data_IF_830494112653
#
_entry.id   IF_830494112653
#
_cell.length_a   1.000
_cell.length_b   1.000
_cell.length_c   1.000
_cell.angle_alpha   90.00
_cell.angle_beta   90.00
_cell.angle_gamma   90.00
#
_symmetry.space_group_name_H-M   'P 1'
#
loop_
_entity.id
_entity.type
_entity.pdbx_description
1 polymer ?
#
# COMPACT_ATOMS: atom_id res chain seq x y z
N UNK A 1 -30.52 9.01 -4.59
CA UNK A 1 -29.15 9.44 -4.50
C UNK A 1 -28.48 9.90 -3.50
N UNK A 2 -26.70 9.72 -3.55
CA UNK A 2 -25.51 10.21 -3.16
C UNK A 2 -25.24 11.39 -3.58
N UNK A 3 -25.08 12.63 -2.76
CA UNK A 3 -24.27 13.97 -3.34
C UNK A 3 -23.12 13.57 -3.51
N UNK A 4 -22.36 14.46 -4.50
CA UNK A 4 -21.04 14.59 -5.07
C UNK A 4 -19.69 14.27 -3.97
N UNK A 5 -20.18 15.29 -3.07
CA UNK A 5 -19.38 15.73 -1.31
C UNK A 5 -19.44 14.47 -0.87
N UNK A 6 -20.55 13.32 -0.24
CA UNK A 6 -20.42 12.98 0.11
C UNK A 6 -19.76 11.49 -0.67
N UNK A 7 -20.17 11.17 -1.63
CA UNK A 7 -19.21 10.00 -2.37
C UNK A 7 -17.63 10.94 -2.24
N UNK A 8 -17.52 11.55 -2.35
CA UNK A 8 -16.03 11.99 -2.06
C UNK A 8 -15.38 11.54 -0.55
N UNK A 9 -16.44 12.16 0.37
CA UNK A 9 -15.96 11.66 1.82
C UNK A 9 -15.89 10.57 2.07
N UNK A 10 -17.04 9.21 1.65
CA UNK A 10 -17.00 8.20 1.83
C UNK A 10 -15.71 7.65 1.06
N UNK A 11 -15.44 7.83 -0.48
CA UNK A 11 -13.68 7.19 -0.82
C UNK A 11 -13.15 7.60 0.46
N UNK A 12 -12.68 9.03 0.50
CA UNK A 12 -11.75 9.58 1.66
C UNK A 12 -11.73 8.75 2.38
N UNK A 13 -12.97 8.51 3.29
CA UNK A 13 -13.01 7.57 4.80
C UNK A 13 -12.81 6.26 4.85
N UNK A 14 -13.58 5.89 3.93
CA UNK A 14 -13.38 4.49 3.32
C UNK A 14 -11.58 3.87 3.09
N UNK A 15 -11.09 4.59 2.06
CA UNK A 15 -9.71 4.91 1.84
C UNK A 15 -8.56 4.64 3.20
N UNK A 16 -8.70 5.44 3.89
CA UNK A 16 -8.37 5.96 5.48
C UNK A 16 -8.27 4.62 6.03
N UNK A 17 -9.44 3.81 6.44
CA UNK A 17 -9.85 2.93 6.92
C UNK A 17 -8.84 1.73 6.53
N UNK A 18 -8.84 1.33 5.34
CA UNK A 18 -8.11 0.47 4.88
C UNK A 18 -6.99 0.88 4.87
N UNK A 19 -6.21 1.88 5.24
CA UNK A 19 -4.86 2.49 5.03
C UNK A 19 -3.98 1.88 6.44
N UNK A 20 -5.35 2.43 7.61
CA UNK A 20 -5.13 1.89 8.42
C UNK A 20 -4.93 0.02 9.03
N UNK A 21 -5.07 -0.30 8.15
CA UNK A 21 -5.19 -1.60 8.45
C UNK A 21 -3.92 -1.87 7.75
N UNK A 22 -3.32 -1.12 6.63
CA UNK A 22 -2.18 -1.27 5.98
C UNK A 22 -0.90 -1.16 7.14
N UNK A 23 -1.45 -0.33 7.62
CA UNK A 23 0.13 0.10 8.96
C UNK A 23 -0.17 -0.88 10.08
N UNK A 24 -1.08 -1.56 10.28
CA UNK A 24 -1.10 -2.35 11.34
C UNK A 24 0.14 -3.65 10.61
N UNK A 25 0.25 -3.94 9.24
CA UNK A 25 1.25 -4.55 8.59
C UNK A 25 2.44 -3.93 8.76
N UNK A 26 2.80 -3.09 8.59
CA UNK A 26 4.10 -2.21 9.06
C UNK A 26 5.05 -3.20 10.93
N UNK A 27 3.80 -2.67 11.92
CA UNK A 27 4.08 -3.03 13.22
C UNK A 27 3.88 -4.64 13.07
N UNK A 28 3.57 -5.19 12.87
CA UNK A 28 3.05 -7.07 12.73
C UNK A 28 4.64 -7.24 12.21
N UNK A 29 5.90 -7.79 13.04
CA UNK A 29 7.31 -8.35 12.70
C UNK A 29 6.92 -9.94 12.27
N UNK A 30 6.16 -10.81 12.22
CA UNK A 30 5.51 -11.98 11.55
C UNK A 30 4.66 -11.80 10.33
N UNK A 31 4.05 -10.84 9.99
CA UNK A 31 3.48 -10.58 8.73
C UNK A 31 4.50 -10.77 7.49
N UNK A 32 4.02 -11.53 6.84
CA UNK A 32 4.86 -11.94 5.82
C UNK A 32 4.56 -11.44 4.49
N UNK A 33 4.36 -9.94 4.47
CA UNK A 33 4.23 -9.49 3.27
C UNK A 33 5.66 -9.20 2.20
N UNK A 34 5.77 -9.77 1.21
CA UNK A 34 6.55 -9.46 -0.13
C UNK A 34 7.29 -8.12 0.02
N UNK A 35 8.28 -7.69 -0.25
CA UNK A 35 8.91 -6.46 -0.43
C UNK A 35 8.62 -6.20 -1.39
N UNK A 36 8.69 -7.06 -2.73
CA UNK A 36 8.63 -6.57 -4.05
C UNK A 36 6.46 -6.57 -4.54
N UNK A 37 5.77 -7.31 -3.67
CA UNK A 37 4.26 -6.62 -3.64
C UNK A 37 4.41 -5.57 -3.35
N UNK A 38 4.92 -5.44 -1.93
CA UNK A 38 4.40 -3.91 -1.20
C UNK A 38 5.04 -2.74 -2.23
N UNK A 39 6.38 -2.72 -3.02
CA UNK A 39 6.48 -2.18 -4.34
C UNK A 39 5.69 -1.80 -5.42
N UNK A 40 4.92 -3.35 -5.20
CA UNK A 40 4.32 -3.33 -6.86
C UNK A 40 3.03 -2.35 -6.35
N UNK A 41 2.38 -2.48 -5.67
CA UNK A 41 0.98 -1.57 -4.73
C UNK A 41 1.59 -0.24 -4.40
N UNK A 42 2.51 0.12 -3.98
CA UNK A 42 2.60 1.59 -4.61
C UNK A 42 2.92 1.98 -5.41
N UNK A 43 3.55 1.39 -6.31
CA UNK A 43 3.21 1.88 -8.17
C UNK A 43 1.84 2.12 -8.87
N UNK A 44 1.62 1.03 -8.27
CA UNK A 44 -0.54 1.15 -8.72
C UNK A 44 -1.10 1.95 -8.23
N UNK A 45 -1.12 2.04 -6.98
CA UNK A 45 -1.26 3.07 -6.09
C UNK A 45 -1.00 4.66 -6.78
N UNK A 46 -0.05 5.17 -6.73
CA UNK A 46 0.95 5.72 -7.50
C UNK A 46 0.33 6.67 -9.12
N UNK A 47 -0.18 5.29 -9.86
CA UNK A 47 -0.97 5.31 -11.14
C UNK A 47 -2.29 5.88 -10.68
N UNK A 48 -3.24 5.81 -9.66
CA UNK A 48 -4.46 5.85 -9.11
C UNK A 48 -4.71 7.08 -8.59
N UNK A 49 -3.46 7.44 -7.54
CA UNK A 49 -3.66 8.70 -7.43
C UNK A 49 -3.43 9.71 -8.28
N UNK A 50 -2.46 9.91 -9.37
CA UNK A 50 -2.01 10.59 -10.33
C UNK A 50 -3.65 10.57 -11.14
N UNK A 51 -4.00 9.49 -11.28
CA UNK A 51 -5.81 9.78 -12.05
C UNK A 51 -6.50 10.80 -11.44
N UNK A 52 -6.45 10.32 -10.34
CA UNK A 52 -7.47 11.43 -9.45
C UNK A 52 -7.12 12.66 -9.39
N UNK A 53 -5.45 13.17 -9.35
CA UNK A 53 -5.46 14.55 -9.12
C UNK A 53 -5.44 15.06 -10.82
N UNK A 54 -5.62 14.31 -11.64
CA UNK A 54 -5.24 14.99 -13.01
C UNK A 54 -7.35 15.31 -13.52
N UNK A 55 -8.14 14.70 -12.65
CA UNK A 55 -9.19 14.55 -12.37
C UNK A 55 -9.70 16.04 -11.85
N UNK A 56 -8.84 16.89 -10.84
CA UNK A 56 -9.36 17.02 -10.08
C UNK A 56 -9.90 17.02 -8.37
N UNK A 57 -9.76 15.44 -8.28
CA UNK A 57 -10.61 14.50 -7.07
C UNK A 57 -9.23 15.10 -5.96
N UNK A 58 -9.16 15.79 -5.08
CA UNK A 58 -8.52 15.76 -4.15
C UNK A 58 -8.82 15.05 -2.59
N UNK A 59 -9.94 14.68 -2.45
CA UNK A 59 -9.84 13.93 -1.22
C UNK A 59 -9.52 12.15 -1.36
N UNK A 60 -10.21 11.44 -3.05
CA UNK A 60 -9.86 10.69 -3.41
C UNK A 60 -8.03 10.65 -3.73
N UNK A 61 -7.73 11.67 -4.12
CA UNK A 61 -5.73 11.63 -4.45
C UNK A 61 -5.59 11.40 -3.20
N UNK A 62 -5.85 12.21 -1.76
CA UNK A 62 -4.98 12.14 -1.09
C UNK A 62 -5.23 10.97 -0.05
N UNK A 63 -6.31 10.22 -0.23
CA UNK A 63 -6.57 8.96 0.19
C UNK A 63 -5.68 8.06 -0.08
N UNK A 64 -5.48 7.84 -1.32
CA UNK A 64 -4.73 7.00 -2.31
C UNK A 64 -3.27 7.23 -2.22
N UNK A 65 -2.57 8.60 -2.01
CA UNK A 65 -1.50 9.30 -2.28
C UNK A 65 -0.96 8.26 -0.54
N UNK A 66 -1.57 8.63 0.63
CA UNK A 66 -1.46 8.06 1.85
C UNK A 66 -0.94 6.18 1.89
N UNK A 67 -1.66 6.17 1.39
CA UNK A 67 -1.24 4.05 0.80
C UNK A 67 -0.22 4.36 0.15
N UNK A 68 -0.07 4.85 -1.05
CA UNK A 68 1.30 4.82 -1.62
C UNK A 68 3.17 4.80 -0.81
N UNK A 69 2.79 5.61 0.24
CA UNK A 69 3.52 6.24 1.26
C UNK A 69 3.23 4.96 2.04
N UNK A 70 2.79 4.45 2.85
CA UNK A 70 2.63 2.89 3.54
C UNK A 70 3.12 1.70 3.30
N UNK A 71 2.94 1.85 1.92
CA UNK A 71 3.34 0.73 0.94
C UNK A 71 4.46 0.43 0.53
N UNK A 72 5.09 1.53 0.36
CA UNK A 72 6.70 2.54 -0.24
C UNK A 72 7.49 2.11 1.67
N UNK A 73 6.93 2.47 2.64
CA UNK A 73 7.31 2.15 3.60
C UNK A 73 7.59 0.86 3.97
N UNK A 74 6.34 -0.03 3.88
CA UNK A 74 6.52 -1.41 4.21
C UNK A 74 7.75 -2.26 3.16
N UNK A 75 7.68 -1.77 2.14
CA UNK A 75 9.17 -1.92 1.14
C UNK A 75 10.41 -1.70 1.90
N UNK A 76 10.41 -0.43 2.69
CA UNK A 76 11.81 -0.07 3.13
C UNK A 76 11.87 -0.85 4.22
N UNK A 77 10.89 -0.95 5.01
CA UNK A 77 11.11 -1.37 6.79
C UNK A 77 11.37 -2.87 6.83
N UNK A 78 11.12 -3.80 5.47
CA UNK A 78 10.99 -4.92 5.62
C UNK A 78 12.34 -5.47 5.44
N UNK A 79 12.79 -6.42 5.73
CA UNK A 79 14.24 -7.10 5.60
C UNK A 79 14.52 -8.20 4.71
N UNK A 80 16.07 -7.87 3.69
CA UNK A 80 15.65 -8.18 2.18
C UNK A 80 16.30 -9.89 2.61
N UNK A 81 15.68 -10.61 3.70
CA UNK A 81 15.95 -12.40 3.18
C UNK A 81 14.80 -12.67 2.64
N UNK A 82 15.05 -13.48 1.84
CA UNK A 82 14.41 -14.20 0.90
C UNK A 82 13.34 -14.23 1.40
N UNK A 83 12.62 -14.78 2.36
CA UNK A 83 11.53 -15.11 3.19
C UNK A 83 10.97 -13.88 2.83
N UNK A 84 11.17 -12.44 3.05
CA UNK A 84 10.13 -11.15 3.03
C UNK A 84 10.62 -10.84 1.44
N UNK A 85 11.96 -11.15 0.85
CA UNK A 85 11.50 -10.86 -0.95
C UNK A 85 10.82 -11.41 -1.14
N UNK A 86 9.87 -12.15 -0.89
CA UNK A 86 9.01 -13.50 -1.98
C UNK A 86 9.53 -13.95 -2.71
N UNK A 87 11.23 -14.24 -2.73
CA UNK A 87 11.83 -15.08 -3.32
C UNK A 87 12.15 -16.76 -2.74
N UNK A 88 11.76 -16.63 -2.06
CA UNK A 88 11.87 -18.20 -0.75
C UNK A 88 11.77 -18.90 -2.12
N UNK A 89 11.27 -19.44 -2.80
CA UNK A 89 11.35 -20.62 -3.59
C UNK A 89 12.34 -20.57 -4.85
N UNK A 90 12.95 -19.49 -4.81
CA UNK A 90 14.13 -19.49 -5.85
C UNK A 90 15.26 -19.23 -5.25
N UNK A 91 15.57 -18.95 -4.04
CA UNK A 91 16.71 -19.10 -3.41
C UNK A 91 16.98 -20.33 -2.49
N UNK A 92 17.97 -21.03 -2.74
CA UNK A 92 18.30 -22.11 -1.36
C UNK A 92 18.67 -21.34 0.13
N UNK A 93 17.97 -22.03 0.64
CA UNK A 93 17.96 -21.64 2.03
C UNK A 93 19.53 -22.19 2.53
N UNK A 94 19.90 -20.88 3.16
CA UNK A 94 21.97 -20.96 3.75
C UNK A 94 21.47 -21.84 5.27
N UNK A 95 20.87 -22.96 5.03
CA UNK A 95 20.55 -23.37 6.07
C UNK A 95 20.82 -25.01 6.31
N UNK A 96 21.38 -25.47 5.31
CA UNK A 96 21.80 -26.94 4.76
C UNK A 96 22.95 -26.90 5.17
#
# INVERSE_FOLDING_TARGET
>A
MLSPDVAEGLVFAGGLILEIFAVTTLLDSEAAIPRIQSLMFSFALGIVSIGYAALSLWLPFMSVAIGVVIWALVFIYRPTNGKYLGIENLLPDDNQ
#
